data_IF_929809018261
#
_entry.id   IF_929809018261
#
_cell.length_a   1.000
_cell.length_b   1.000
_cell.length_c   1.000
_cell.angle_alpha   90.00
_cell.angle_beta   90.00
_cell.angle_gamma   90.00
#
_symmetry.space_group_name_H-M   'P 1'
#
loop_
_entity.id
_entity.type
_entity.pdbx_description
1 polymer ?
2 polymer ?
3 non-polymer ?
4 non-polymer ?
5 water ?
#
# COMPACT_ATOMS: atom_id res chain seq x y z
N UNK A 3 7.59 -3.89 16.45
CA UNK A 3 6.18 -4.08 16.75
C UNK A 3 5.60 -5.20 15.89
N UNK A 4 4.48 -5.76 16.34
CA UNK A 4 3.71 -6.70 15.54
C UNK A 4 2.89 -6.02 14.45
N UNK A 5 2.90 -4.69 14.40
CA UNK A 5 2.10 -3.96 13.41
C UNK A 5 2.88 -3.92 12.10
N UNK A 6 2.76 -5.00 11.34
CA UNK A 6 3.22 -5.06 9.96
C UNK A 6 2.11 -5.61 9.08
N UNK A 7 2.06 -5.15 7.82
CA UNK A 7 0.93 -5.42 6.94
C UNK A 7 1.09 -6.79 6.29
N UNK A 8 0.07 -7.65 6.46
CA UNK A 8 0.07 -8.93 5.78
C UNK A 8 -0.18 -8.74 4.30
N UNK A 9 0.37 -9.66 3.49
CA UNK A 9 0.27 -9.56 2.03
C UNK A 9 -0.30 -10.80 1.38
N UNK A 10 -0.56 -11.88 2.13
CA UNK A 10 -1.09 -13.11 1.55
C UNK A 10 -1.70 -13.92 2.68
N UNK A 11 -2.43 -14.98 2.30
CA UNK A 11 -2.90 -16.01 3.23
C UNK A 11 -3.55 -15.40 4.47
N UNK A 12 -4.48 -14.48 4.22
CA UNK A 12 -4.95 -13.59 5.28
C UNK A 12 -5.66 -14.36 6.39
N UNK A 13 -5.30 -14.04 7.63
CA UNK A 13 -5.80 -14.71 8.81
C UNK A 13 -6.47 -13.69 9.73
N UNK A 14 -7.41 -14.19 10.55
CA UNK A 14 -8.04 -13.34 11.55
C UNK A 14 -6.97 -12.66 12.39
N UNK A 15 -7.08 -11.34 12.52
CA UNK A 15 -6.13 -10.56 13.30
C UNK A 15 -5.03 -9.91 12.48
N UNK A 16 -4.87 -10.30 11.21
CA UNK A 16 -3.87 -9.66 10.37
C UNK A 16 -4.18 -8.18 10.19
N UNK A 17 -3.12 -7.38 10.21
CA UNK A 17 -3.20 -5.99 9.75
C UNK A 17 -3.14 -5.95 8.23
N UNK A 18 -4.13 -5.30 7.61
CA UNK A 18 -4.21 -5.25 6.15
C UNK A 18 -4.39 -3.82 5.67
N UNK A 19 -3.86 -3.56 4.47
CA UNK A 19 -3.97 -2.27 3.81
C UNK A 19 -5.14 -2.36 2.83
N UNK A 20 -6.19 -1.58 3.09
CA UNK A 20 -7.42 -1.65 2.31
C UNK A 20 -7.44 -0.44 1.38
N UNK A 21 -7.50 -0.69 0.08
CA UNK A 21 -7.31 0.34 -0.92
C UNK A 21 -8.47 0.37 -1.90
N UNK A 22 -8.76 1.55 -2.43
CA UNK A 22 -9.80 1.71 -3.43
C UNK A 22 -9.30 1.18 -4.78
N UNK A 23 -10.03 0.20 -5.33
CA UNK A 23 -9.75 -0.38 -6.65
C UNK A 23 -10.80 0.16 -7.61
N UNK A 24 -10.44 1.18 -8.38
CA UNK A 24 -11.42 1.81 -9.25
C UNK A 24 -11.86 0.87 -10.37
N UNK A 25 -10.94 0.04 -10.88
CA UNK A 25 -11.29 -0.81 -12.02
C UNK A 25 -12.36 -1.83 -11.64
N UNK A 26 -12.41 -2.23 -10.37
CA UNK A 26 -13.42 -3.18 -9.89
C UNK A 26 -14.46 -2.51 -9.01
N UNK A 27 -14.43 -1.18 -8.90
CA UNK A 27 -15.48 -0.38 -8.25
C UNK A 27 -15.66 -0.76 -6.77
N UNK A 28 -14.56 -1.11 -6.11
CA UNK A 28 -14.66 -1.62 -4.75
C UNK A 28 -13.34 -1.43 -4.02
N UNK A 29 -13.42 -1.49 -2.69
CA UNK A 29 -12.23 -1.61 -1.86
C UNK A 29 -11.72 -3.05 -1.86
N UNK A 30 -10.39 -3.20 -1.88
CA UNK A 30 -9.75 -4.50 -1.87
C UNK A 30 -8.61 -4.46 -0.87
N UNK A 31 -8.15 -5.64 -0.50
CA UNK A 31 -6.92 -5.75 0.29
C UNK A 31 -5.70 -5.72 -0.61
N UNK A 32 -4.70 -4.94 -0.21
CA UNK A 32 -3.41 -5.06 -0.88
C UNK A 32 -2.89 -6.48 -0.71
N UNK A 33 -2.47 -7.10 -1.81
CA UNK A 33 -2.01 -8.49 -1.72
C UNK A 33 -1.10 -8.81 -2.89
N UNK A 34 -0.20 -9.79 -2.68
CA UNK A 34 0.54 -10.39 -3.78
C UNK A 34 -0.16 -11.63 -4.34
N UNK A 35 -1.30 -12.00 -3.77
CA UNK A 35 -2.10 -13.05 -4.40
C UNK A 35 -2.59 -12.57 -5.76
N UNK A 36 -2.71 -13.47 -6.75
CA UNK A 36 -3.39 -13.10 -8.00
C UNK A 36 -4.89 -12.98 -7.84
N UNK A 37 -5.44 -13.45 -6.72
CA UNK A 37 -6.87 -13.42 -6.45
C UNK A 37 -7.26 -12.09 -5.82
N UNK A 38 -8.46 -11.64 -6.17
CA UNK A 38 -9.03 -10.43 -5.58
C UNK A 38 -9.59 -10.71 -4.19
N UNK A 39 -9.26 -9.84 -3.24
CA UNK A 39 -9.80 -9.89 -1.88
C UNK A 39 -10.62 -8.60 -1.69
N UNK A 40 -11.91 -8.67 -1.98
CA UNK A 40 -12.78 -7.51 -1.82
C UNK A 40 -13.16 -7.30 -0.35
N UNK A 41 -13.31 -6.03 0.03
CA UNK A 41 -13.88 -5.72 1.34
C UNK A 41 -15.37 -6.03 1.35
N UNK A 42 -15.79 -6.79 2.38
CA UNK A 42 -17.21 -7.11 2.53
C UNK A 42 -18.02 -5.84 2.77
N UNK A 43 -19.20 -5.77 2.15
CA UNK A 43 -20.02 -4.56 2.24
C UNK A 43 -20.36 -4.21 3.69
N UNK A 44 -20.50 -5.21 4.56
CA UNK A 44 -20.87 -4.94 5.95
C UNK A 44 -19.79 -4.17 6.70
N UNK A 45 -18.55 -4.18 6.22
CA UNK A 45 -17.42 -3.58 6.92
C UNK A 45 -17.22 -2.11 6.59
N UNK A 46 -17.89 -1.59 5.57
CA UNK A 46 -17.63 -0.21 5.15
C UNK A 46 -17.92 0.82 6.24
N UNK A 47 -19.08 0.81 6.92
CA UNK A 47 -19.35 1.90 7.87
C UNK A 47 -18.35 2.01 9.01
N UNK A 48 -17.97 0.89 9.62
CA UNK A 48 -17.05 0.94 10.74
C UNK A 48 -15.63 1.30 10.34
N UNK A 49 -15.31 1.23 9.04
CA UNK A 49 -14.03 1.71 8.52
C UNK A 49 -14.13 3.14 8.00
N UNK A 50 -15.28 3.79 8.19
CA UNK A 50 -15.54 5.14 7.69
C UNK A 50 -15.37 5.23 6.19
N UNK A 51 -15.83 4.20 5.50
CA UNK A 51 -15.85 4.16 4.04
C UNK A 51 -17.28 4.29 3.55
N UNK A 52 -17.42 4.48 2.25
CA UNK A 52 -18.72 4.70 1.61
C UNK A 52 -18.82 3.85 0.36
N UNK A 53 -20.02 3.39 0.01
CA UNK A 53 -20.26 2.59 -1.20
C UNK A 53 -20.16 3.41 -2.49
N UNK A 62 -13.63 8.89 -3.17
CA UNK A 62 -13.62 8.00 -2.01
C UNK A 62 -12.23 7.89 -1.41
N UNK A 63 -12.19 7.76 -0.09
CA UNK A 63 -10.93 7.64 0.65
C UNK A 63 -10.04 6.57 0.02
N UNK A 64 -8.78 6.88 -0.28
CA UNK A 64 -7.96 5.95 -1.07
C UNK A 64 -7.46 4.72 -0.31
N UNK A 65 -7.19 4.84 1.00
CA UNK A 65 -6.73 3.69 1.75
C UNK A 65 -7.05 3.84 3.23
N UNK A 66 -7.14 2.69 3.89
CA UNK A 66 -7.35 2.60 5.32
C UNK A 66 -6.66 1.34 5.82
N UNK A 67 -6.25 1.34 7.09
CA UNK A 67 -5.66 0.15 7.69
C UNK A 67 -6.71 -0.58 8.51
N UNK A 68 -6.83 -1.89 8.30
CA UNK A 68 -7.85 -2.67 8.95
C UNK A 68 -7.27 -3.91 9.61
N UNK A 69 -8.11 -4.57 10.42
CA UNK A 69 -7.81 -5.84 11.06
C UNK A 69 -8.79 -6.88 10.55
N UNK A 70 -8.27 -8.01 10.03
CA UNK A 70 -9.11 -9.03 9.44
C UNK A 70 -9.97 -9.68 10.52
N UNK A 71 -11.26 -9.81 10.24
CA UNK A 71 -12.20 -10.51 11.11
C UNK A 71 -12.71 -11.81 10.52
N UNK A 72 -12.91 -11.86 9.20
CA UNK A 72 -13.53 -13.01 8.57
C UNK A 72 -13.17 -12.99 7.09
N UNK A 73 -13.09 -14.18 6.51
CA UNK A 73 -12.77 -14.36 5.09
C UNK A 73 -13.76 -15.35 4.51
N UNK A 74 -14.25 -15.04 3.31
CA UNK A 74 -15.29 -15.81 2.63
C UNK A 74 -14.88 -15.94 1.18
N UNK A 75 -15.02 -17.15 0.63
CA UNK A 75 -14.63 -17.42 -0.76
C UNK A 75 -15.88 -17.47 -1.60
N UNK A 76 -15.85 -16.78 -2.74
CA UNK A 76 -17.03 -16.53 -3.57
C UNK A 76 -16.75 -16.77 -5.04
N UNK A 77 -17.82 -16.85 -5.81
CA UNK A 77 -17.74 -16.96 -7.25
C UNK A 77 -18.83 -16.12 -7.91
N UNK A 78 -18.45 -15.39 -8.97
CA UNK A 78 -19.43 -14.64 -9.74
C UNK A 78 -20.30 -15.58 -10.55
N UNK A 79 -21.61 -15.44 -10.42
CA UNK A 79 -22.56 -16.29 -11.10
C UNK A 79 -23.24 -15.59 -12.27
N UNK A 80 -22.99 -14.28 -12.45
CA UNK A 80 -23.49 -13.52 -13.58
C UNK A 80 -22.35 -12.71 -14.17
N UNK A 81 -22.44 -12.45 -15.48
CA UNK A 81 -21.39 -11.70 -16.17
C UNK A 81 -21.39 -10.23 -15.76
N UNK A 82 -22.55 -9.66 -15.49
CA UNK A 82 -22.65 -8.28 -15.01
C UNK A 82 -22.86 -8.31 -13.51
N UNK A 83 -21.86 -7.84 -12.76
CA UNK A 83 -21.91 -7.88 -11.31
C UNK A 83 -21.16 -6.68 -10.74
N UNK A 84 -21.37 -6.45 -9.44
CA UNK A 84 -20.83 -5.27 -8.78
C UNK A 84 -19.32 -5.28 -8.66
N UNK A 85 -18.67 -6.43 -8.89
CA UNK A 85 -17.23 -6.55 -8.75
C UNK A 85 -16.50 -6.37 -10.07
N UNK A 86 -17.23 -6.16 -11.16
CA UNK A 86 -16.66 -5.95 -12.49
C UNK A 86 -15.70 -7.07 -12.87
N UNK A 87 -16.10 -8.31 -12.61
CA UNK A 87 -15.31 -9.48 -12.97
C UNK A 87 -16.15 -10.34 -13.88
N UNK A 88 -15.51 -11.17 -14.71
CA UNK A 88 -16.27 -12.05 -15.60
C UNK A 88 -17.02 -13.14 -14.84
N UNK A 89 -18.02 -13.68 -15.53
CA UNK A 89 -18.74 -14.86 -15.06
C UNK A 89 -17.74 -15.95 -14.66
N UNK A 90 -17.96 -16.54 -13.49
CA UNK A 90 -17.14 -17.62 -13.00
C UNK A 90 -15.91 -17.22 -12.22
N UNK A 91 -15.56 -15.93 -12.19
CA UNK A 91 -14.40 -15.48 -11.43
C UNK A 91 -14.58 -15.82 -9.96
N UNK A 92 -13.55 -16.40 -9.35
CA UNK A 92 -13.53 -16.61 -7.91
C UNK A 92 -12.74 -15.50 -7.23
N UNK A 93 -13.18 -15.14 -6.02
CA UNK A 93 -12.62 -14.03 -5.26
C UNK A 93 -13.02 -14.21 -3.81
N UNK A 94 -12.35 -13.46 -2.94
CA UNK A 94 -12.71 -13.45 -1.54
C UNK A 94 -13.46 -12.17 -1.18
N UNK A 95 -14.27 -12.26 -0.13
CA UNK A 95 -14.80 -11.09 0.57
C UNK A 95 -14.29 -11.15 1.99
N UNK A 96 -13.73 -10.05 2.48
CA UNK A 96 -13.09 -9.99 3.79
C UNK A 96 -13.81 -8.98 4.64
N UNK A 97 -14.23 -9.40 5.83
CA UNK A 97 -14.71 -8.48 6.86
C UNK A 97 -13.52 -8.00 7.68
N UNK A 98 -13.49 -6.70 7.95
CA UNK A 98 -12.39 -6.08 8.68
C UNK A 98 -12.94 -4.91 9.47
N UNK A 99 -12.24 -4.59 10.57
CA UNK A 99 -12.53 -3.40 11.36
C UNK A 99 -11.29 -2.53 11.36
N UNK A 100 -11.46 -1.29 11.84
CA UNK A 100 -10.33 -0.36 11.87
C UNK A 100 -9.23 -0.91 12.77
N UNK A 101 -7.98 -0.68 12.35
CA UNK A 101 -6.83 -1.05 13.18
C UNK A 101 -6.68 -0.16 14.41
N UNK A 102 -7.43 0.93 14.50
CA UNK A 102 -7.29 1.88 15.60
C UNK A 102 -8.65 2.36 16.06
N UNK B 4 -28.54 -9.75 -5.36
CA UNK B 4 -27.18 -9.93 -4.85
C UNK B 4 -26.78 -11.39 -4.95
N UNK B 5 -27.67 -12.27 -4.52
CA UNK B 5 -27.42 -13.71 -4.59
C UNK B 5 -27.54 -14.19 -6.04
N UNK B 6 -28.12 -13.35 -6.89
CA UNK B 6 -28.12 -13.66 -8.31
C UNK B 6 -26.72 -13.43 -8.88
N UNK B 7 -26.07 -12.36 -8.44
CA UNK B 7 -24.78 -11.97 -8.99
C UNK B 7 -23.63 -12.89 -8.58
N UNK B 8 -23.61 -13.34 -7.32
CA UNK B 8 -22.50 -14.14 -6.83
C UNK B 8 -22.96 -14.96 -5.64
N UNK B 9 -22.19 -15.98 -5.31
CA UNK B 9 -22.47 -16.87 -4.18
C UNK B 9 -21.18 -17.22 -3.47
N UNK B 10 -21.33 -17.67 -2.22
CA UNK B 10 -20.25 -18.29 -1.48
C UNK B 10 -19.99 -19.68 -2.07
N UNK B 11 -18.73 -20.07 -2.18
CA UNK B 11 -18.41 -21.41 -2.68
C UNK B 11 -17.43 -22.14 -1.77
N UNK C 3 4.89 -15.15 5.77
CA UNK C 3 5.62 -15.59 6.96
C UNK C 3 6.26 -14.40 7.66
N UNK C 4 7.59 -14.28 7.53
CA UNK C 4 8.26 -13.04 7.92
C UNK C 4 8.03 -11.92 6.93
N UNK C 5 7.39 -12.21 5.80
CA UNK C 5 7.17 -11.22 4.75
C UNK C 5 5.89 -10.47 5.10
N UNK C 6 6.04 -9.46 5.95
CA UNK C 6 5.01 -8.45 6.19
C UNK C 6 5.63 -7.06 6.06
N UNK C 7 4.81 -6.10 5.62
CA UNK C 7 5.31 -4.77 5.25
C UNK C 7 5.44 -3.90 6.50
N UNK C 8 6.65 -3.36 6.71
CA UNK C 8 6.86 -2.40 7.78
C UNK C 8 6.16 -1.08 7.46
N UNK C 9 5.76 -0.36 8.51
CA UNK C 9 5.02 0.89 8.35
C UNK C 9 5.64 2.05 9.09
N UNK C 10 6.70 1.83 9.87
CA UNK C 10 7.32 2.90 10.64
C UNK C 10 8.72 2.44 11.04
N UNK C 11 9.52 3.39 11.55
CA UNK C 11 10.80 3.11 12.21
C UNK C 11 11.64 2.15 11.38
N UNK C 12 11.81 2.49 10.10
CA UNK C 12 12.31 1.53 9.11
C UNK C 12 13.75 1.11 9.43
N UNK C 13 13.99 -0.18 9.38
CA UNK C 13 15.27 -0.79 9.71
C UNK C 13 15.79 -1.57 8.50
N UNK C 14 17.12 -1.71 8.44
CA UNK C 14 17.73 -2.53 7.41
C UNK C 14 17.10 -3.92 7.41
N UNK C 15 16.66 -4.36 6.24
CA UNK C 15 16.03 -5.66 6.09
C UNK C 15 14.51 -5.63 6.09
N UNK C 16 13.91 -4.50 6.48
CA UNK C 16 12.46 -4.41 6.43
C UNK C 16 11.95 -4.54 5.01
N UNK C 17 10.83 -5.24 4.86
CA UNK C 17 10.03 -5.22 3.64
C UNK C 17 9.20 -3.95 3.62
N UNK C 18 9.29 -3.18 2.53
CA UNK C 18 8.59 -1.91 2.42
C UNK C 18 7.84 -1.83 1.09
N UNK C 19 6.71 -1.12 1.12
CA UNK C 19 5.90 -0.88 -0.06
C UNK C 19 6.27 0.49 -0.60
N UNK C 20 6.84 0.52 -1.81
CA UNK C 20 7.37 1.73 -2.40
C UNK C 20 6.39 2.18 -3.47
N UNK C 21 5.88 3.40 -3.33
CA UNK C 21 4.75 3.87 -4.11
C UNK C 21 5.09 5.20 -4.76
N UNK C 22 4.50 5.45 -5.92
CA UNK C 22 4.67 6.72 -6.62
C UNK C 22 3.84 7.80 -5.93
N UNK C 23 4.51 8.86 -5.49
CA UNK C 23 3.87 10.04 -4.88
C UNK C 23 3.92 11.16 -5.91
N UNK C 24 2.81 11.36 -6.62
CA UNK C 24 2.80 12.35 -7.68
C UNK C 24 2.93 13.77 -7.13
N UNK C 25 2.33 14.04 -5.96
CA UNK C 25 2.38 15.40 -5.42
C UNK C 25 3.80 15.84 -5.11
N UNK C 26 4.67 14.89 -4.74
CA UNK C 26 6.07 15.19 -4.46
C UNK C 26 7.00 14.70 -5.56
N UNK C 27 6.44 14.20 -6.67
CA UNK C 27 7.20 13.88 -7.89
C UNK C 27 8.27 12.82 -7.65
N UNK C 28 7.99 11.88 -6.75
CA UNK C 28 9.00 10.91 -6.34
C UNK C 28 8.33 9.66 -5.82
N UNK C 29 9.11 8.58 -5.78
CA UNK C 29 8.72 7.39 -5.02
C UNK C 29 8.98 7.56 -3.54
N UNK C 30 8.05 7.07 -2.73
CA UNK C 30 8.14 7.14 -1.27
C UNK C 30 7.81 5.77 -0.70
N UNK C 31 8.16 5.58 0.57
CA UNK C 31 7.74 4.40 1.31
C UNK C 31 6.36 4.64 1.91
N UNK C 32 5.48 3.66 1.76
CA UNK C 32 4.25 3.70 2.52
C UNK C 32 4.57 3.73 4.01
N UNK C 33 3.97 4.66 4.75
CA UNK C 33 4.29 4.77 6.16
C UNK C 33 3.16 5.47 6.89
N UNK C 34 3.03 5.18 8.19
CA UNK C 34 2.17 5.97 9.07
C UNK C 34 2.93 7.10 9.75
N UNK C 35 4.24 7.22 9.49
CA UNK C 35 4.95 8.40 9.96
C UNK C 35 4.40 9.63 9.28
N UNK C 36 4.35 10.78 9.97
CA UNK C 36 4.03 12.04 9.27
C UNK C 36 5.17 12.52 8.39
N UNK C 37 6.36 11.94 8.51
CA UNK C 37 7.53 12.32 7.75
C UNK C 37 7.57 11.59 6.42
N UNK C 38 8.07 12.28 5.40
CA UNK C 38 8.26 11.67 4.09
C UNK C 38 9.52 10.81 4.07
N UNK C 39 9.40 9.60 3.52
CA UNK C 39 10.53 8.70 3.29
C UNK C 39 10.66 8.53 1.78
N UNK C 40 11.50 9.34 1.16
CA UNK C 40 11.72 9.25 -0.29
C UNK C 40 12.67 8.11 -0.62
N UNK C 41 12.44 7.50 -1.79
CA UNK C 41 13.39 6.54 -2.33
C UNK C 41 14.63 7.26 -2.83
N UNK C 42 15.81 6.80 -2.39
CA UNK C 42 17.07 7.37 -2.85
C UNK C 42 17.23 7.16 -4.34
N UNK C 43 17.73 8.18 -5.04
CA UNK C 43 17.86 8.11 -6.49
C UNK C 43 18.71 6.92 -6.94
N UNK C 44 19.71 6.52 -6.13
CA UNK C 44 20.57 5.42 -6.53
C UNK C 44 19.84 4.08 -6.61
N UNK C 45 18.68 3.97 -5.96
CA UNK C 45 17.95 2.70 -5.87
C UNK C 45 16.99 2.47 -7.03
N UNK C 46 16.72 3.49 -7.83
CA UNK C 46 15.72 3.34 -8.90
C UNK C 46 16.06 2.24 -9.90
N UNK C 47 17.27 2.16 -10.47
CA UNK C 47 17.50 1.16 -11.54
C UNK C 47 17.29 -0.28 -11.10
N UNK C 48 17.80 -0.65 -9.92
CA UNK C 48 17.68 -2.04 -9.49
C UNK C 48 16.28 -2.39 -9.01
N UNK C 49 15.40 -1.41 -8.82
CA UNK C 49 13.98 -1.65 -8.59
C UNK C 49 13.16 -1.57 -9.87
N UNK C 50 13.83 -1.43 -11.02
CA UNK C 50 13.17 -1.29 -12.33
C UNK C 50 12.22 -0.10 -12.34
N UNK C 51 12.65 1.00 -11.72
CA UNK C 51 11.93 2.25 -11.72
C UNK C 51 12.67 3.27 -12.58
N UNK C 52 11.99 4.38 -12.87
CA UNK C 52 12.54 5.42 -13.72
C UNK C 52 12.30 6.77 -13.07
N UNK C 53 13.20 7.76 -13.31
CA UNK C 53 13.05 9.11 -12.76
C UNK C 53 12.04 9.97 -13.52
N UNK C 62 4.74 6.05 -14.80
CA UNK C 62 5.65 5.27 -13.96
C UNK C 62 4.89 4.21 -13.17
N UNK C 63 5.55 3.07 -12.96
CA UNK C 63 4.93 1.96 -12.25
C UNK C 63 4.46 2.43 -10.86
N UNK C 64 3.24 2.07 -10.45
CA UNK C 64 2.67 2.66 -9.23
C UNK C 64 3.27 2.15 -7.92
N UNK C 65 3.73 0.89 -7.88
CA UNK C 65 4.28 0.37 -6.63
C UNK C 65 5.22 -0.80 -6.90
N UNK C 66 6.19 -0.96 -5.98
CA UNK C 66 7.06 -2.12 -5.94
C UNK C 66 7.31 -2.47 -4.48
N UNK C 67 7.69 -3.72 -4.24
CA UNK C 67 8.08 -4.15 -2.90
C UNK C 67 9.60 -4.19 -2.82
N UNK C 68 10.16 -3.56 -1.78
CA UNK C 68 11.59 -3.46 -1.62
C UNK C 68 12.04 -3.91 -0.25
N UNK C 69 13.37 -4.04 -0.11
CA UNK C 69 14.04 -4.36 1.15
C UNK C 69 14.95 -3.19 1.51
N UNK C 70 14.76 -2.64 2.72
CA UNK C 70 15.54 -1.49 3.15
C UNK C 70 17.01 -1.88 3.28
N UNK C 71 17.88 -1.05 2.69
CA UNK C 71 19.32 -1.18 2.84
C UNK C 71 19.95 -0.08 3.67
N UNK C 72 19.43 1.14 3.59
CA UNK C 72 20.05 2.28 4.26
C UNK C 72 19.01 3.39 4.36
N UNK C 73 19.14 4.22 5.39
CA UNK C 73 18.30 5.40 5.44
C UNK C 73 19.13 6.57 5.93
N UNK C 74 18.85 7.74 5.36
CA UNK C 74 19.53 8.97 5.73
C UNK C 74 18.49 10.06 5.95
N UNK C 75 18.78 10.93 6.89
CA UNK C 75 17.90 12.02 7.27
C UNK C 75 18.43 13.30 6.62
N UNK C 76 17.52 14.06 6.03
CA UNK C 76 17.87 15.20 5.17
C UNK C 76 16.99 16.39 5.50
N UNK C 77 17.41 17.54 4.97
CA UNK C 77 16.65 18.77 5.09
C UNK C 77 16.75 19.57 3.80
N UNK C 78 15.60 20.08 3.34
CA UNK C 78 15.57 20.95 2.18
C UNK C 78 16.20 22.29 2.53
N UNK C 79 17.17 22.72 1.72
CA UNK C 79 17.88 23.96 1.93
C UNK C 79 17.47 25.06 0.97
N UNK C 80 16.63 24.74 -0.01
CA UNK C 80 16.08 25.71 -0.96
C UNK C 80 14.58 25.48 -1.08
N UNK C 81 13.85 26.57 -1.35
CA UNK C 81 12.39 26.47 -1.44
C UNK C 81 11.96 25.70 -2.68
N UNK C 82 12.68 25.84 -3.79
CA UNK C 82 12.43 25.08 -5.00
C UNK C 82 13.37 23.88 -5.01
N UNK C 83 12.81 22.68 -4.94
CA UNK C 83 13.63 21.47 -4.91
C UNK C 83 12.84 20.31 -5.51
N UNK C 84 13.56 19.22 -5.79
CA UNK C 84 13.01 18.09 -6.51
C UNK C 84 11.96 17.33 -5.72
N UNK C 85 11.89 17.54 -4.41
CA UNK C 85 10.95 16.84 -3.56
C UNK C 85 9.65 17.60 -3.36
N UNK C 86 9.55 18.81 -3.94
CA UNK C 86 8.34 19.62 -3.86
C UNK C 86 7.92 19.85 -2.40
N UNK C 87 8.89 20.15 -1.56
CA UNK C 87 8.64 20.45 -0.16
C UNK C 87 9.16 21.86 0.13
N UNK C 88 8.61 22.52 1.14
CA UNK C 88 9.10 23.85 1.49
C UNK C 88 10.52 23.83 2.04
N UNK C 89 11.15 24.99 1.95
CA UNK C 89 12.42 25.24 2.61
C UNK C 89 12.36 24.79 4.06
N UNK C 90 13.37 24.05 4.48
CA UNK C 90 13.48 23.60 5.86
C UNK C 90 12.82 22.29 6.17
N UNK C 91 12.01 21.74 5.25
CA UNK C 91 11.37 20.46 5.48
C UNK C 91 12.42 19.37 5.71
N UNK C 92 12.22 18.57 6.75
CA UNK C 92 13.05 17.39 6.97
C UNK C 92 12.34 16.14 6.45
N UNK C 93 13.14 15.22 5.94
CA UNK C 93 12.63 14.00 5.31
C UNK C 93 13.76 12.99 5.28
N UNK C 94 13.40 11.74 5.01
CA UNK C 94 14.40 10.70 4.83
C UNK C 94 14.57 10.36 3.36
N UNK C 95 15.76 9.84 3.04
CA UNK C 95 15.98 9.13 1.78
C UNK C 95 16.39 7.70 2.12
N UNK C 96 15.74 6.73 1.49
CA UNK C 96 15.94 5.32 1.80
C UNK C 96 16.47 4.63 0.56
N UNK C 97 17.57 3.90 0.72
CA UNK C 97 18.05 2.97 -0.30
C UNK C 97 17.40 1.62 -0.07
N UNK C 98 16.94 1.01 -1.17
CA UNK C 98 16.25 -0.26 -1.09
C UNK C 98 16.57 -1.05 -2.35
N UNK C 99 16.48 -2.37 -2.24
CA UNK C 99 16.59 -3.26 -3.38
C UNK C 99 15.30 -4.07 -3.50
N UNK C 100 15.16 -4.76 -4.62
CA UNK C 100 13.95 -5.55 -4.82
C UNK C 100 13.83 -6.64 -3.76
N UNK C 101 12.61 -6.90 -3.31
CA UNK C 101 12.33 -8.00 -2.38
C UNK C 101 12.47 -9.36 -3.04
N UNK C 102 12.62 -9.43 -4.36
CA UNK C 102 12.66 -10.69 -5.07
C UNK C 102 13.74 -10.65 -6.14
N UNK D 4 22.41 19.80 -6.64
CA UNK D 4 21.77 18.83 -5.76
C UNK D 4 22.06 19.16 -4.30
N UNK D 5 23.32 19.41 -3.99
CA UNK D 5 23.73 19.79 -2.64
C UNK D 5 23.26 21.21 -2.34
N UNK D 6 22.89 21.94 -3.38
CA UNK D 6 22.28 23.23 -3.16
C UNK D 6 20.87 23.04 -2.61
N UNK D 7 20.14 22.08 -3.18
CA UNK D 7 18.72 21.89 -2.85
C UNK D 7 18.50 21.30 -1.47
N UNK D 8 19.34 20.36 -1.05
CA UNK D 8 19.12 19.67 0.22
C UNK D 8 20.45 19.08 0.70
N UNK D 9 20.49 18.76 1.99
CA UNK D 9 21.67 18.18 2.62
C UNK D 9 21.25 17.10 3.62
N UNK D 10 22.21 16.24 3.93
CA UNK D 10 22.07 15.31 5.06
C UNK D 10 22.17 16.11 6.34
N UNK D 11 21.35 15.77 7.34
CA UNK D 11 21.44 16.43 8.64
C UNK D 11 21.54 15.45 9.79
X LIG E 1 -2.37 -5.43 -5.21
X LIG E 1 -3.41 -5.65 -4.29
X LIG E 1 -2.86 -4.34 -6.22
X LIG E 1 -2.12 -4.36 -7.40
X LIG E 1 -2.72 -3.01 -5.46
X LIG E 1 -3.33 -2.03 -6.25
X LIG F 1 -1.55 3.24 -0.35
X LIG F 1 -1.76 3.17 -1.86
X LIG F 1 -0.75 4.01 -2.50
X LIG F 1 -3.13 3.72 -2.17
X LIG F 1 -1.61 1.72 -2.34
X LIG F 1 -0.84 1.56 -3.64
X LIG F 1 -0.54 0.17 -3.81
X LIG F 1 -1.61 2.04 -4.86
X LIG G 1 -27.88 -21.65 -9.49
X LIG G 1 -27.18 -22.85 -9.62
X LIG G 1 -27.19 -20.86 -8.34
X LIG G 1 -27.85 -19.66 -8.08
X LIG G 1 -25.72 -20.65 -8.77
X LIG G 1 -25.09 -21.89 -8.65
X LIG H 1 1.20 7.44 1.09
X LIG H 1 0.28 7.33 0.04
X LIG H 1 0.41 7.33 2.38
X LIG H 1 -0.38 8.45 2.59
X LIG H 1 1.48 7.14 3.49
X LIG H 1 2.71 6.77 2.93
#
# INVERSE_FOLDING_TARGET
SRHSEKIAIRDFQVGDLVLIILDERHDNYVLFTVSPTLYFLHSESLPALDLKPGEGASGASRRPWVLGKVMEKEYCQAKKAQNRFKVPLGTKFYRVKAVSWNKKV
SSGTSSEFEVV
SRHSEKIAIRDFQVGDLVLIILDERHDNYVLFTVSPTLYFLHSESLPALDLKPGEGASGASRRPWVLGKVMEKEYCQAKKAQNRFKVPLGTKFYRVKAVSWNKKV
SSGTSSEFEVV
GOL C1 O1 C2 O2 C3 O3
MPD C1 C2 O2 CM C3 C4 O4 C5
GOL C1 O1 C2 O2 C3 O3
GOL C1 O1 C2 O2 C3 O3
#
